data_IF_066244625793
#
_entry.id   IF_066244625793
#
_cell.length_a   1.000
_cell.length_b   1.000
_cell.length_c   1.000
_cell.angle_alpha   90.00
_cell.angle_beta   90.00
_cell.angle_gamma   90.00
#
_symmetry.space_group_name_H-M   'P 1'
#
loop_
_entity.id
_entity.type
_entity.pdbx_description
1 polymer ?
#
# COMPACT_ATOMS: atom_id res chain seq x y z
N UNK A 1 -33.97 27.10 32.93
CA UNK A 1 -32.74 26.45 33.65
C UNK A 1 -31.89 26.42 32.94
N UNK A 2 -30.99 26.68 33.70
CA UNK A 2 -29.02 27.47 33.49
C UNK A 2 -28.33 26.11 33.55
N UNK A 3 -27.44 25.53 32.72
CA UNK A 3 -26.57 24.51 32.56
C UNK A 3 -25.42 24.68 32.33
N UNK A 4 -24.45 25.43 33.46
CA UNK A 4 -22.98 25.73 32.83
C UNK A 4 -22.24 24.62 32.70
N UNK A 5 -21.18 24.48 31.35
CA UNK A 5 -20.20 23.63 30.74
C UNK A 5 -19.18 24.01 32.06
N UNK A 6 -18.92 22.72 32.67
CA UNK A 6 -17.85 22.91 33.59
C UNK A 6 -16.65 21.99 33.01
N UNK A 7 -15.35 22.79 32.40
CA UNK A 7 -14.27 21.55 32.33
C UNK A 7 -13.77 20.75 33.31
N UNK A 8 -13.27 19.73 32.65
CA UNK A 8 -12.56 18.92 33.17
C UNK A 8 -11.06 18.62 32.77
N UNK A 9 -9.76 19.65 33.26
CA UNK A 9 -8.86 19.17 32.80
C UNK A 9 -8.36 17.98 33.96
N UNK A 10 -7.80 16.37 33.13
CA UNK A 10 -7.48 15.63 33.51
C UNK A 10 -5.60 16.03 33.76
N UNK A 11 -5.24 15.96 34.70
CA UNK A 11 -4.16 15.81 35.30
C UNK A 11 -3.45 14.42 35.58
N UNK A 12 -2.56 13.78 34.25
CA UNK A 12 -1.94 12.79 35.21
C UNK A 12 -0.99 12.78 36.26
N UNK A 13 -0.48 12.60 37.23
CA UNK A 13 0.04 12.58 38.37
C UNK A 13 0.83 10.95 38.26
N UNK A 14 2.04 10.41 37.20
CA UNK A 14 2.73 9.31 37.99
C UNK A 14 3.19 9.52 38.86
N UNK A 15 3.28 8.90 39.81
CA UNK A 15 4.36 8.81 41.00
C UNK A 15 5.32 7.93 40.46
N UNK A 16 6.80 7.72 40.37
CA UNK A 16 7.89 7.25 40.77
C UNK A 16 8.25 6.67 41.88
N UNK A 17 8.03 5.81 41.90
CA UNK A 17 8.72 5.01 43.40
C UNK A 17 10.31 4.32 42.82
N UNK A 18 11.10 4.87 43.13
CA UNK A 18 12.19 4.42 42.99
C UNK A 18 12.91 3.35 44.08
N UNK A 19 12.55 2.26 43.76
CA UNK A 19 13.36 1.07 44.92
C UNK A 19 13.81 -0.42 44.15
N UNK A 20 14.88 -0.82 44.78
CA UNK A 20 14.90 -2.20 44.88
C UNK A 20 15.63 -2.90 43.59
N UNK A 21 17.37 -3.07 43.85
CA UNK A 21 18.36 -3.70 43.50
C UNK A 21 18.12 -5.22 42.51
N UNK A 22 18.18 -5.88 41.78
CA UNK A 22 18.34 -7.29 40.77
C UNK A 22 18.19 -7.04 39.54
N UNK A 23 19.33 -7.57 38.67
CA UNK A 23 19.72 -8.21 37.55
C UNK A 23 18.74 -7.30 36.29
N UNK A 24 19.92 -7.02 35.67
CA UNK A 24 20.00 -5.95 34.22
C UNK A 24 19.05 -7.33 33.24
N UNK A 25 17.72 -6.95 33.32
CA UNK A 25 17.00 -6.81 31.94
C UNK A 25 17.39 -6.12 31.28
N UNK A 26 17.86 -6.11 29.88
CA UNK A 26 17.53 -4.99 28.83
C UNK A 26 16.25 -4.56 28.77
N UNK A 27 16.31 -3.03 29.56
CA UNK A 27 14.98 -2.46 29.72
C UNK A 27 14.38 -1.94 28.33
N UNK A 28 13.81 -2.59 27.29
CA UNK A 28 13.21 -1.89 26.23
C UNK A 28 12.97 -0.30 26.92
N UNK A 29 13.25 0.44 26.05
CA UNK A 29 13.33 2.10 26.31
C UNK A 29 11.65 2.36 26.10
N UNK A 30 10.67 2.38 27.45
CA UNK A 30 9.64 2.55 27.40
C UNK A 30 9.23 3.64 26.00
N UNK A 31 9.97 4.54 25.54
CA UNK A 31 9.94 5.91 24.67
C UNK A 31 9.88 4.93 23.39
N UNK A 32 10.83 4.08 22.98
CA UNK A 32 10.87 3.84 21.96
C UNK A 32 9.40 3.07 21.08
N UNK A 33 9.07 1.89 22.36
CA UNK A 33 7.69 1.30 22.20
C UNK A 33 6.78 2.41 21.88
N UNK A 34 6.71 3.35 22.57
CA UNK A 34 6.08 4.92 22.83
C UNK A 34 5.97 5.30 21.24
N UNK A 35 7.25 5.75 20.37
CA UNK A 35 7.75 6.53 19.00
C UNK A 35 7.28 4.75 18.12
N UNK A 36 7.41 3.93 18.56
CA UNK A 36 7.03 3.11 16.75
C UNK A 36 5.20 2.81 17.24
N UNK A 37 4.83 3.13 18.38
CA UNK A 37 3.52 3.27 17.99
C UNK A 37 2.53 4.45 17.55
N UNK A 38 3.49 5.22 17.92
CA UNK A 38 3.14 6.98 17.45
C UNK A 38 3.14 6.82 15.74
N UNK A 39 4.67 6.14 15.16
CA UNK A 39 4.61 5.75 13.97
C UNK A 39 3.80 5.44 12.97
N UNK A 40 3.38 4.55 13.62
CA UNK A 40 2.46 2.93 13.18
C UNK A 40 1.06 3.94 12.85
N UNK A 41 0.61 4.76 13.87
CA UNK A 41 -0.44 5.28 14.02
C UNK A 41 -0.61 6.57 12.50
N UNK A 42 0.46 7.27 12.06
CA UNK A 42 0.63 8.14 11.47
C UNK A 42 0.84 7.72 10.17
N UNK A 43 0.95 6.40 9.87
CA UNK A 43 1.08 5.46 8.67
C UNK A 43 0.04 4.61 8.29
N UNK A 44 -0.60 4.70 9.13
CA UNK A 44 -2.55 4.10 9.09
C UNK A 44 -3.36 4.94 8.77
N UNK A 45 -2.60 6.43 9.14
CA UNK A 45 -3.73 7.64 8.74
C UNK A 45 -3.21 8.16 7.20
N UNK A 46 -2.14 8.09 6.89
CA UNK A 46 -1.46 8.26 5.86
C UNK A 46 -2.22 7.43 4.60
N UNK A 47 -1.87 5.91 5.01
CA UNK A 47 -2.59 5.22 3.72
C UNK A 47 -3.81 5.27 3.72
N UNK A 48 -5.06 5.75 4.68
CA UNK A 48 -6.68 5.91 4.21
C UNK A 48 -6.68 7.11 3.93
N UNK A 49 -5.87 8.09 4.17
CA UNK A 49 -5.91 9.27 2.93
C UNK A 49 -5.21 9.24 2.15
N UNK A 50 -4.07 9.00 1.74
CA UNK A 50 -3.86 8.43 0.43
C UNK A 50 -4.91 7.27 -0.76
N UNK A 51 -5.38 6.27 -0.12
CA UNK A 51 -6.43 5.73 -0.32
C UNK A 51 -7.79 6.54 -0.96
N UNK A 52 -8.01 7.35 0.15
CA UNK A 52 -9.30 8.21 -0.33
C UNK A 52 -9.10 8.89 -1.43
N UNK A 53 -8.26 9.28 -1.77
CA UNK A 53 -7.57 10.38 -3.05
C UNK A 53 -8.14 9.62 -4.20
N UNK A 54 -9.18 10.59 -5.18
CA UNK A 54 -9.10 10.19 -6.55
C UNK A 54 -8.11 10.02 -7.36
N UNK A 55 -8.03 8.80 -8.33
CA UNK A 55 -6.89 8.14 -8.82
C UNK A 55 -6.07 9.46 -9.76
N UNK A 56 -6.62 10.19 -10.76
CA UNK A 56 -6.27 11.63 -10.74
C UNK A 56 -5.25 11.98 -10.04
N UNK A 57 -5.38 12.02 -8.77
CA UNK A 57 -4.62 13.20 -7.64
C UNK A 57 -3.65 12.47 -7.55
N UNK A 58 -3.35 11.07 -7.49
CA UNK A 58 -2.75 10.27 -7.28
C UNK A 58 -1.57 10.13 -8.58
N UNK A 59 -1.81 10.04 -9.92
CA UNK A 59 -1.40 9.94 -10.53
C UNK A 59 -0.43 11.38 -11.05
N UNK A 60 -1.19 12.50 -10.57
CA UNK A 60 -0.53 14.19 -10.69
C UNK A 60 0.39 14.49 -9.96
N UNK A 61 -0.29 13.77 -8.80
CA UNK A 61 1.41 14.02 -7.82
C UNK A 61 2.80 13.35 -8.44
N UNK A 62 2.20 11.93 -8.91
CA UNK A 62 3.74 11.27 -9.17
C UNK A 62 3.93 12.11 -10.14
N UNK A 63 3.62 12.42 -11.13
CA UNK A 63 3.57 13.30 -12.49
C UNK A 63 4.31 14.30 -12.22
N UNK A 64 4.53 15.31 -11.04
CA UNK A 64 5.08 16.53 -10.61
C UNK A 64 6.09 16.03 -9.76
N UNK A 65 6.43 14.80 -9.45
CA UNK A 65 7.60 14.50 -8.35
C UNK A 65 7.12 14.52 -6.79
N UNK A 66 5.90 14.62 -6.50
CA UNK A 66 5.07 14.29 -5.22
C UNK A 66 5.35 13.38 -4.53
N UNK A 67 6.27 12.86 -3.95
CA UNK A 67 6.64 11.61 -3.16
C UNK A 67 5.75 11.75 -2.29
N UNK A 68 4.65 10.88 -2.19
CA UNK A 68 3.48 10.05 -1.28
C UNK A 68 4.16 9.15 -0.56
N UNK A 69 4.32 9.79 1.06
CA UNK A 69 5.14 8.97 2.10
C UNK A 69 4.30 7.67 2.72
N UNK A 70 5.33 6.90 2.88
CA UNK A 70 4.77 5.75 3.40
C UNK A 70 5.14 4.63 2.29
N UNK A 71 4.65 3.30 3.23
CA UNK A 71 4.76 2.06 2.09
C UNK A 71 3.01 2.04 0.94
N UNK A 72 1.96 2.75 1.02
CA UNK A 72 1.18 3.16 0.68
C UNK A 72 1.49 4.34 -0.49
N UNK A 73 2.24 5.13 -0.26
CA UNK A 73 3.00 6.19 -1.47
C UNK A 73 4.24 5.53 -2.35
N UNK A 74 4.93 4.57 -1.92
CA UNK A 74 4.91 3.41 -2.71
C UNK A 74 4.47 2.63 -3.20
N UNK A 75 3.53 2.17 -3.13
CA UNK A 75 2.03 1.08 -3.86
C UNK A 75 1.76 2.07 -4.96
N UNK A 76 1.17 3.22 -4.89
CA UNK A 76 0.63 3.76 -5.68
C UNK A 76 2.01 4.60 -6.70
N UNK A 77 3.29 4.84 -6.56
CA UNK A 77 3.66 4.97 -7.75
C UNK A 77 4.44 3.47 -8.36
N UNK A 78 4.47 2.56 -7.65
CA UNK A 78 4.59 0.99 -8.08
C UNK A 78 3.45 1.13 -9.61
N UNK A 79 2.50 1.08 -8.97
CA UNK A 79 1.13 1.19 -9.97
C UNK A 79 0.80 1.94 -11.38
N UNK A 80 1.43 3.36 -10.81
CA UNK A 80 1.35 4.70 -11.95
C UNK A 80 2.80 4.22 -12.73
N UNK A 81 3.94 3.38 -12.66
CA UNK A 81 5.13 3.27 -13.33
C UNK A 81 4.48 1.76 -13.93
N UNK A 82 4.26 0.52 -13.45
CA UNK A 82 3.36 -0.24 -14.22
C UNK A 82 2.19 -0.04 -15.34
N UNK A 83 1.62 1.14 -15.22
CA UNK A 83 0.67 1.26 -15.75
C UNK A 83 0.99 1.74 -17.50
N UNK A 84 2.09 3.06 -16.95
CA UNK A 84 2.91 3.69 -18.29
C UNK A 84 3.72 2.73 -18.79
N UNK A 85 4.49 1.90 -18.01
CA UNK A 85 5.13 0.91 -19.12
C UNK A 85 4.18 -0.24 -19.72
N UNK A 86 3.06 -0.47 -19.64
CA UNK A 86 1.76 -1.25 -19.99
C UNK A 86 1.72 -0.74 -21.34
N UNK A 87 1.25 1.02 -20.95
CA UNK A 87 0.80 2.14 -22.44
C UNK A 87 1.66 1.99 -23.00
N UNK A 88 3.35 2.07 -22.98
CA UNK A 88 4.72 2.12 -23.90
C UNK A 88 4.94 0.48 -24.78
N UNK A 89 4.34 -0.69 -23.74
CA UNK A 89 4.41 -1.56 -24.57
C UNK A 89 3.07 -2.16 -25.33
N UNK A 90 1.86 -0.77 -25.48
CA UNK A 90 1.00 -1.20 -26.34
C UNK A 90 -0.35 -1.54 -26.02
N UNK A 91 -0.35 -1.92 -24.67
CA UNK A 91 -1.67 -2.22 -24.19
C UNK A 91 -2.72 -1.28 -24.28
N UNK A 92 -3.46 -0.93 -23.65
CA UNK A 92 -4.58 -0.30 -23.44
C UNK A 92 -5.74 -0.58 -22.07
N UNK A 93 -5.69 0.79 -21.17
CA UNK A 93 -6.52 0.55 -19.99
C UNK A 93 -7.83 -0.04 -20.26
N UNK A 94 -8.41 -0.82 -20.14
CA UNK A 94 -9.61 -1.01 -19.82
C UNK A 94 -10.24 -1.35 -18.59
N UNK A 95 -11.57 -0.86 -18.71
CA UNK A 95 -12.48 -0.63 -17.01
C UNK A 95 -12.70 -1.76 -16.42
N UNK A 96 -13.15 -3.24 -17.27
CA UNK A 96 -13.19 -4.53 -16.59
C UNK A 96 -11.91 -4.89 -16.29
N UNK A 97 -10.79 -4.84 -16.58
CA UNK A 97 -9.74 -5.09 -16.25
C UNK A 97 -9.05 -4.42 -15.16
N UNK A 98 -9.58 -3.47 -15.12
CA UNK A 98 -9.35 -2.20 -13.80
C UNK A 98 -10.43 -2.76 -12.28
N UNK A 99 -11.50 -3.01 -12.64
CA UNK A 99 -12.16 -3.32 -11.49
C UNK A 99 -11.43 -5.07 -11.20
N UNK A 100 -11.20 -5.67 -11.95
CA UNK A 100 -10.95 -7.23 -12.08
C UNK A 100 -9.67 -6.86 -10.83
N UNK A 101 -8.51 -6.70 -11.55
CA UNK A 101 -6.81 -6.09 -10.65
C UNK A 101 -7.76 -5.52 -9.24
N UNK A 102 -8.10 -4.38 -9.37
CA UNK A 102 -8.61 -4.45 -7.93
C UNK A 102 -9.06 -5.01 -6.71
N UNK A 103 -10.11 -5.94 -7.65
CA UNK A 103 -11.06 -7.16 -6.37
C UNK A 103 -9.50 -8.28 -5.98
N UNK A 104 -8.81 -8.36 -6.95
CA UNK A 104 -7.68 -9.39 -6.90
C UNK A 104 -6.43 -8.30 -5.82
N UNK A 105 -5.98 -7.52 -6.40
CA UNK A 105 -5.18 -6.88 -4.94
C UNK A 105 -6.11 -6.42 -3.35
N UNK A 106 -7.10 -6.67 -3.42
CA UNK A 106 -8.39 -6.15 -1.82
C UNK A 106 -8.28 -7.88 -1.71
N UNK A 107 -8.45 -8.99 -2.43
CA UNK A 107 -8.18 -10.47 -1.86
C UNK A 107 -7.11 -10.77 -1.69
N UNK A 108 -5.85 -10.25 -2.15
CA UNK A 108 -4.97 -10.16 -1.74
C UNK A 108 -4.15 -9.44 -0.34
N UNK A 109 -4.55 -8.56 0.46
CA UNK A 109 -4.87 -7.78 0.82
C UNK A 109 -5.06 -7.85 2.06
N UNK A 110 -6.22 -8.61 2.20
CA UNK A 110 -7.24 -9.63 2.84
C UNK A 110 -6.81 -10.77 3.36
N UNK A 111 -5.96 -11.15 2.35
CA UNK A 111 -5.01 -12.65 2.81
C UNK A 111 -5.65 -13.49 2.17
N UNK A 112 -6.87 -13.86 1.36
CA UNK A 112 -7.63 -14.73 0.97
C UNK A 112 -6.43 -15.23 -0.51
N UNK A 113 -5.47 -14.56 -0.94
CA UNK A 113 -4.55 -15.16 -1.98
C UNK A 113 -3.48 -16.00 -1.44
N UNK A 114 -3.36 -17.19 -1.85
CA UNK A 114 -2.08 -18.14 -1.92
C UNK A 114 -1.47 -17.67 -2.95
N UNK A 115 0.11 -17.64 -2.35
CA UNK A 115 1.16 -17.27 -2.64
C UNK A 115 2.22 -18.41 -2.77
N UNK A 116 2.94 -18.24 -4.20
CA UNK A 116 4.29 -19.05 -4.31
C UNK A 116 5.50 -18.67 -4.99
N UNK A 117 6.17 -18.31 -4.47
CA UNK A 117 7.79 -17.61 -4.49
C UNK A 117 7.35 -15.83 -5.09
N UNK A 118 6.31 -15.66 -3.95
CA UNK A 118 5.92 -13.95 -4.13
C UNK A 118 4.56 -13.65 -5.23
N UNK A 119 4.16 -15.15 -5.60
CA UNK A 119 3.31 -14.69 -6.96
C UNK A 119 1.77 -15.01 -6.42
N UNK A 120 0.57 -14.80 -6.62
CA UNK A 120 -0.62 -14.90 -7.07
C UNK A 120 -1.29 -14.83 -7.66
N UNK A 121 -2.34 -15.24 -8.03
CA UNK A 121 -3.59 -15.23 -8.62
C UNK A 121 -4.86 -15.14 -7.70
N UNK A 122 -5.66 -14.13 -8.24
CA UNK A 122 -6.91 -13.60 -7.73
C UNK A 122 -8.32 -14.67 -8.43
N UNK A 123 -9.38 -14.62 -7.67
CA UNK A 123 -10.80 -16.15 -8.53
C UNK A 123 -11.45 -14.71 -9.17
N UNK A 124 -12.06 -13.84 -9.52
CA UNK A 124 -12.55 -13.22 -9.75
C UNK A 124 -11.91 -13.41 -11.36
N UNK A 125 -13.13 -13.24 -12.18
CA UNK A 125 -13.16 -13.20 -13.73
C UNK A 125 -11.79 -14.00 -14.20
N UNK A 126 -11.21 -14.71 -13.64
CA UNK A 126 -10.07 -15.97 -14.29
C UNK A 126 -10.78 -16.83 -15.72
N UNK A 127 -11.59 -16.44 -16.02
CA UNK A 127 -12.35 -16.96 -17.33
C UNK A 127 -12.17 -15.76 -18.69
N UNK A 128 -12.00 -15.08 -18.24
CA UNK A 128 -12.02 -13.28 -18.86
C UNK A 128 -10.30 -13.28 -19.60
N UNK A 129 -9.85 -13.59 -18.45
CA UNK A 129 -8.32 -12.65 -19.13
C UNK A 129 -7.49 -13.48 -18.11
N UNK A 130 -6.08 -13.17 -18.43
CA UNK A 130 -4.75 -13.72 -17.38
C UNK A 130 -4.44 -12.94 -16.12
N UNK A 131 -3.50 -13.08 -15.50
CA UNK A 131 -2.68 -12.15 -15.06
C UNK A 131 -2.25 -12.65 -13.63
N UNK A 132 -1.57 -12.19 -12.77
CA UNK A 132 -0.94 -12.13 -11.25
C UNK A 132 -1.18 -11.34 -10.86
N UNK A 133 -0.74 -11.40 -9.55
CA UNK A 133 -0.62 -10.56 -7.85
C UNK A 133 0.70 -11.04 -7.69
N UNK A 134 1.83 -10.03 -7.53
CA UNK A 134 3.07 -9.89 -6.77
C UNK A 134 2.89 -9.08 -5.47
N UNK A 135 3.83 -10.22 -4.31
CA UNK A 135 3.29 -9.69 -3.15
C UNK A 135 4.75 -9.17 -2.76
N UNK A 136 4.74 -7.93 -2.26
CA UNK A 136 5.57 -7.23 -2.37
C UNK A 136 6.34 -6.47 -1.03
N UNK A 137 7.51 -6.63 -0.51
CA UNK A 137 8.19 -5.84 0.33
C UNK A 137 8.24 -4.17 0.00
N UNK A 138 8.09 -3.56 0.60
CA UNK A 138 8.54 -1.88 0.34
C UNK A 138 9.74 -1.98 -0.38
N UNK A 139 11.36 -2.40 0.33
CA UNK A 139 12.59 -2.50 -0.97
C UNK A 139 11.76 -2.78 -2.52
N UNK A 140 11.15 -4.68 -2.20
CA UNK A 140 11.01 -4.97 -3.50
C UNK A 140 10.08 -3.90 -4.65
N UNK A 141 9.48 -3.47 -3.62
CA UNK A 141 8.39 -2.48 -4.46
C UNK A 141 9.06 -1.03 -5.33
N UNK A 142 10.24 -0.54 -4.40
CA UNK A 142 11.00 0.14 -5.05
C UNK A 142 11.97 -0.19 -6.26
N UNK A 143 12.21 -1.60 -6.02
CA UNK A 143 13.09 -1.91 -7.07
C UNK A 143 12.86 -2.23 -8.19
N UNK A 144 11.75 -2.82 -8.44
CA UNK A 144 10.59 -2.59 -9.34
C UNK A 144 9.87 -1.17 -9.77
N UNK A 145 10.30 -0.35 -9.19
CA UNK A 145 9.58 1.07 -9.57
C UNK A 145 11.06 1.10 -10.43
N UNK A 146 11.92 0.97 -10.17
CA UNK A 146 13.71 1.31 -10.50
C UNK A 146 13.65 0.82 -11.92
N UNK A 147 13.18 -0.70 -11.87
CA UNK A 147 13.55 -1.30 -13.14
C UNK A 147 12.43 -1.30 -14.64
N UNK A 148 11.25 -0.43 -13.76
CA UNK A 148 10.06 -0.27 -14.54
C UNK A 148 10.85 1.23 -15.36
N UNK A 149 11.36 1.87 -14.72
CA UNK A 149 12.27 3.29 -15.35
C UNK A 149 12.81 2.91 -16.80
N UNK A 150 12.44 1.81 -17.58
CA UNK A 150 13.09 1.51 -18.86
C UNK A 150 12.24 1.25 -19.82
N UNK A 151 11.97 1.76 -21.68
CA UNK A 151 11.31 1.91 -21.93
C UNK A 151 10.36 0.12 -21.83
N UNK A 152 9.11 -0.18 -22.40
CA UNK A 152 8.33 -0.84 -22.34
C UNK A 152 8.69 -1.47 -23.93
N UNK A 153 8.96 -2.91 -23.85
CA UNK A 153 9.16 -3.48 -24.78
C UNK A 153 7.90 -3.93 -25.74
N UNK A 154 7.93 -3.66 -27.09
CA UNK A 154 6.49 -3.74 -27.44
C UNK A 154 5.91 -4.92 -27.24
N UNK A 155 4.93 -5.38 -27.38
CA UNK A 155 4.04 -6.48 -26.90
C UNK A 155 3.21 -6.92 -28.88
N UNK A 156 3.57 -8.00 -29.30
CA UNK A 156 2.93 -8.24 -30.69
C UNK A 156 1.24 -8.29 -30.66
N UNK A 157 0.53 -8.48 -29.48
CA UNK A 157 -0.65 -8.52 -28.84
C UNK A 157 -1.20 -8.00 -28.44
N UNK A 158 -1.38 -6.77 -28.34
CA UNK A 158 -1.52 -5.66 -27.16
C UNK A 158 -2.83 -6.03 -26.92
N UNK A 159 -3.80 -5.85 -25.17
CA UNK A 159 -4.62 -5.98 -24.70
C UNK A 159 -5.30 -5.46 -23.86
N UNK A 160 -6.58 -5.34 -23.65
CA UNK A 160 -7.12 -4.08 -22.56
C UNK A 160 -6.48 -4.68 -21.18
N UNK A 161 -6.08 -3.78 -20.31
CA UNK A 161 -5.43 -4.06 -19.18
C UNK A 161 -5.94 -3.50 -17.56
N UNK A 162 -5.42 -4.02 -16.70
CA UNK A 162 -5.79 -2.92 -15.55
C UNK A 162 -4.91 -3.66 -14.48
N UNK A 163 -4.41 -2.11 -13.57
CA UNK A 163 -3.40 -2.45 -12.65
C UNK A 163 -3.76 -1.72 -11.08
N UNK A 164 -3.53 -2.61 -10.36
CA UNK A 164 -4.34 -2.20 -8.70
C UNK A 164 -3.22 -2.71 -7.83
N UNK A 165 -3.27 -1.90 -6.33
CA UNK A 165 -2.31 -1.92 -5.91
C UNK A 165 -3.29 -2.03 -4.35
N UNK A 166 -3.10 -2.76 -3.01
CA UNK A 166 -3.60 -2.75 -2.23
C UNK A 166 -2.45 -2.74 -1.25
N UNK A 167 -2.51 -2.93 0.28
CA UNK A 167 -1.59 -2.79 0.94
C UNK A 167 -2.24 -3.56 2.47
N UNK A 168 -1.05 -4.75 3.08
CA UNK A 168 -1.88 -4.57 4.71
C UNK A 168 -1.22 -3.97 5.27
N UNK A 169 -0.81 -3.45 5.31
CA UNK A 169 0.42 -2.43 5.88
C UNK A 169 1.93 -2.99 6.32
N UNK A 170 2.28 -4.47 5.68
CA UNK A 170 3.41 -5.00 5.56
C UNK A 170 3.85 -5.20 3.95
N UNK A 171 3.22 -5.56 3.81
CA UNK A 171 3.32 -5.75 1.90
C UNK A 171 2.25 -4.55 0.74
N UNK A 172 2.94 -4.53 0.10
CA UNK A 172 2.16 -3.99 -1.09
C UNK A 172 1.38 -5.10 -1.89
N UNK A 173 0.57 -5.53 -2.67
CA UNK A 173 -0.04 -6.54 -3.46
C UNK A 173 -0.62 -5.68 -4.61
N UNK A 174 0.76 -5.67 -5.71
CA UNK A 174 0.35 -5.33 -7.44
C UNK A 174 -0.12 -6.56 -7.97
N UNK A 175 -1.87 -5.71 -8.60
CA UNK A 175 -2.74 -6.93 -8.90
C UNK A 175 -2.40 -6.10 -10.66
N UNK A 176 -1.62 -7.29 -11.36
CA UNK A 176 -1.95 -7.22 -13.28
C UNK A 176 -2.76 -8.20 -13.70
N UNK A 177 -3.91 -7.51 -14.55
CA UNK A 177 -4.96 -7.75 -15.09
C UNK A 177 -4.79 -7.84 -16.75
N UNK A 178 -5.44 -9.32 -17.63
CA UNK A 178 -5.38 -9.10 -19.02
C UNK A 178 -6.16 -9.14 -19.69
N UNK A 179 -6.81 -8.58 -20.34
CA UNK A 179 -8.61 -9.46 -20.71
C UNK A 179 -7.78 -10.55 -22.12
N UNK A 180 -8.65 -11.69 -22.25
CA UNK A 180 -8.39 -12.18 -23.94
C UNK A 180 -8.82 -11.74 -24.87
#
# INVERSE_FOLDING_TARGET
MSISRRLTAIALAGALTLGGTAAANAQENPAEELSSQAQTQINIAAAQFISSLPQDVKDAAHKYGIDLPTLAGAAETLRYETVQHLEEAGHTKDNTAQSTAQQWADEAAAGKVSFEDGVGHGTANADKGTGAILKLTEQQARDRINWLDREGNPHNEPTGFGVATATDGKYVYIAEFFLN
#
